data_IF_055308114045
#
_entry.id   IF_055308114045
#
_cell.length_a   1.000
_cell.length_b   1.000
_cell.length_c   1.000
_cell.angle_alpha   90.00
_cell.angle_beta   90.00
_cell.angle_gamma   90.00
#
_symmetry.space_group_name_H-M   'P 1'
#
loop_
_entity.id
_entity.type
_entity.pdbx_description
1 polymer ?
#
# COMPACT_ATOMS: atom_id res chain seq x y z
N UNK A 1 13.08 0.30 -18.47
CA UNK A 1 12.60 0.90 -17.23
C UNK A 1 12.96 2.48 -17.23
N UNK A 2 12.45 3.53 -17.34
CA UNK A 2 12.39 5.00 -17.50
C UNK A 2 11.44 5.58 -16.83
N UNK A 3 11.09 4.84 -15.68
CA UNK A 3 9.77 5.87 -15.28
C UNK A 3 10.23 5.35 -13.31
N UNK A 4 11.52 5.67 -12.78
CA UNK A 4 11.90 5.24 -11.52
C UNK A 4 12.35 6.25 -10.96
N UNK A 5 11.97 6.97 -9.86
CA UNK A 5 12.94 8.14 -9.17
C UNK A 5 14.22 7.20 -8.59
N UNK A 6 15.48 7.75 -9.83
CA UNK A 6 16.76 7.58 -9.20
C UNK A 6 17.16 7.84 -7.86
N UNK A 7 17.74 7.27 -7.46
CA UNK A 7 17.72 7.36 -5.68
C UNK A 7 19.36 8.49 -5.63
N UNK A 8 19.93 8.92 -6.80
CA UNK A 8 21.29 9.94 -7.19
C UNK A 8 20.19 11.03 -6.59
N UNK A 9 19.30 11.18 -6.89
CA UNK A 9 18.42 12.12 -6.58
C UNK A 9 18.30 12.92 -4.92
N UNK A 10 18.31 11.81 -4.48
CA UNK A 10 18.25 12.24 -2.96
C UNK A 10 20.12 12.09 -2.21
N UNK A 11 20.66 12.36 -3.01
CA UNK A 11 22.56 12.41 -2.85
C UNK A 11 22.74 14.03 -3.21
N UNK A 12 21.56 15.19 -3.58
CA UNK A 12 21.42 15.87 -3.57
C UNK A 12 21.77 17.23 -2.00
N UNK A 13 22.51 17.89 -1.96
CA UNK A 13 22.82 18.23 -0.46
C UNK A 13 22.04 19.18 0.31
N UNK A 14 21.18 19.93 -0.57
CA UNK A 14 20.77 21.19 -0.69
C UNK A 14 19.55 20.87 -0.93
N UNK A 15 18.57 19.92 -1.65
CA UNK A 15 17.23 19.86 -2.32
C UNK A 15 16.43 19.55 -0.68
N UNK A 16 15.32 20.88 -0.72
CA UNK A 16 14.59 20.98 0.20
C UNK A 16 13.08 20.52 -0.19
N UNK A 17 12.40 20.21 -1.69
CA UNK A 17 11.16 20.49 -1.95
C UNK A 17 11.33 19.50 -2.86
N UNK A 18 10.75 18.33 -3.44
CA UNK A 18 10.17 17.16 -4.56
C UNK A 18 9.22 17.03 -4.50
N UNK A 19 8.84 17.82 -5.86
CA UNK A 19 7.30 17.64 -6.32
C UNK A 19 7.41 16.91 -8.01
N UNK A 20 6.94 16.08 -7.88
CA UNK A 20 6.64 14.74 -8.50
C UNK A 20 5.33 14.17 -8.89
N UNK A 21 4.08 14.86 -8.35
CA UNK A 21 2.66 14.39 -8.52
C UNK A 21 2.24 14.31 -9.69
N UNK A 22 1.21 13.21 -9.83
CA UNK A 22 1.07 12.90 -11.19
C UNK A 22 1.91 13.00 -12.68
N UNK A 23 2.59 11.88 -12.05
CA UNK A 23 3.02 11.24 -13.16
C UNK A 23 3.12 9.45 -13.15
N UNK A 24 3.86 8.70 -14.36
CA UNK A 24 4.05 7.49 -14.39
C UNK A 24 5.13 6.66 -13.38
N UNK A 25 5.99 7.48 -12.25
CA UNK A 25 7.05 7.13 -11.68
C UNK A 25 6.48 5.72 -10.89
N UNK A 26 7.35 4.54 -10.54
CA UNK A 26 7.00 3.38 -10.21
C UNK A 26 8.31 3.18 -9.25
N UNK A 27 8.33 1.81 -8.47
CA UNK A 27 9.95 1.32 -7.69
C UNK A 27 9.47 1.77 -6.50
N UNK A 28 10.19 1.61 -5.58
CA UNK A 28 10.07 1.55 -3.83
C UNK A 28 10.25 3.72 -3.76
N UNK A 29 9.86 3.73 -2.57
CA UNK A 29 10.69 4.96 -1.87
C UNK A 29 11.99 4.73 -1.16
N UNK A 30 12.97 5.50 -1.44
CA UNK A 30 13.89 5.60 -0.79
C UNK A 30 13.97 4.99 0.68
N UNK A 31 15.22 4.48 1.32
CA UNK A 31 15.36 4.89 3.07
C UNK A 31 15.72 5.71 3.76
N UNK A 32 16.72 5.97 2.36
CA UNK A 32 17.52 7.37 3.20
C UNK A 32 17.28 8.84 1.85
N UNK A 33 17.13 9.89 2.69
CA UNK A 33 16.74 10.78 2.07
C UNK A 33 17.84 12.28 2.57
N UNK A 34 18.17 13.11 1.93
CA UNK A 34 19.09 14.32 2.35
C UNK A 34 18.22 14.88 3.48
N UNK A 35 19.26 15.33 4.26
CA UNK A 35 18.83 16.01 5.72
C UNK A 35 17.84 17.55 5.35
N UNK A 36 18.27 18.04 4.16
CA UNK A 36 17.80 19.03 4.05
C UNK A 36 16.13 19.29 3.53
N UNK A 37 15.98 18.06 3.14
CA UNK A 37 14.48 17.44 2.51
C UNK A 37 13.11 17.81 3.14
N UNK A 38 12.34 18.73 2.82
CA UNK A 38 11.37 19.15 4.21
C UNK A 38 9.98 18.99 3.58
N UNK A 39 9.99 18.88 2.04
CA UNK A 39 8.56 18.41 1.29
C UNK A 39 8.85 17.51 0.13
N UNK A 40 7.78 17.15 0.47
CA UNK A 40 7.30 15.58 -0.63
C UNK A 40 6.17 15.41 -1.07
N UNK A 41 5.71 15.76 -2.30
CA UNK A 41 5.00 15.47 -2.94
C UNK A 41 5.16 14.64 -4.42
N UNK A 42 4.63 13.59 -3.94
CA UNK A 42 4.66 12.36 -5.32
C UNK A 42 3.16 11.85 -5.29
N UNK A 43 2.65 12.18 -4.75
CA UNK A 43 0.92 11.34 -5.25
C UNK A 43 0.63 11.48 -6.46
N UNK A 44 -0.44 10.52 -6.72
CA UNK A 44 -0.44 10.04 -8.15
C UNK A 44 0.82 9.99 -8.85
N UNK A 45 1.55 8.76 -8.29
CA UNK A 45 2.38 7.57 -9.04
C UNK A 45 1.89 6.01 -8.98
N UNK A 46 2.71 4.97 -9.68
CA UNK A 46 2.47 3.75 -9.65
C UNK A 46 4.11 3.45 -8.18
N UNK A 47 4.08 4.19 -7.06
CA UNK A 47 5.28 3.91 -6.20
C UNK A 47 4.75 2.93 -5.50
N UNK A 48 5.26 2.10 -5.14
CA UNK A 48 4.72 0.57 -4.37
C UNK A 48 5.75 0.54 -3.05
N UNK A 49 5.84 -0.41 -1.70
CA UNK A 49 6.85 -0.59 -0.88
C UNK A 49 5.84 0.05 0.31
N UNK A 50 6.41 -0.46 1.06
CA UNK A 50 6.44 0.31 2.73
C UNK A 50 7.17 1.71 2.69
N UNK A 51 6.55 2.59 3.71
CA UNK A 51 6.70 3.79 4.19
C UNK A 51 8.35 3.70 5.31
N UNK A 52 9.66 4.16 4.76
CA UNK A 52 10.26 4.35 5.33
C UNK A 52 10.46 4.93 7.03
N UNK A 53 10.54 4.61 8.25
CA UNK A 53 10.83 5.28 9.42
C UNK A 53 11.43 6.76 8.94
N UNK A 54 12.34 6.88 8.67
CA UNK A 54 13.04 8.08 8.31
C UNK A 54 12.82 9.26 7.97
N UNK A 55 11.04 8.90 6.91
CA UNK A 55 10.69 10.21 6.39
C UNK A 55 10.38 11.43 7.97
N UNK A 56 10.13 10.70 8.64
CA UNK A 56 9.65 11.89 9.98
C UNK A 56 10.78 12.98 9.77
N UNK A 57 11.64 13.12 9.45
CA UNK A 57 12.49 14.45 8.96
C UNK A 57 11.21 15.51 8.72
N UNK A 58 10.44 15.26 7.54
CA UNK A 58 9.67 16.16 6.61
C UNK A 58 8.53 16.90 7.10
N UNK A 59 8.28 18.34 6.97
CA UNK A 59 7.50 18.90 7.17
C UNK A 59 5.93 18.58 6.17
N UNK A 60 5.78 18.09 4.93
CA UNK A 60 5.25 17.82 4.56
C UNK A 60 5.73 16.14 3.15
N UNK A 61 4.70 15.64 3.63
CA UNK A 61 4.73 14.43 2.86
C UNK A 61 3.28 14.14 2.62
N UNK A 62 3.15 13.90 1.12
CA UNK A 62 2.08 13.41 -0.13
C UNK A 62 2.89 12.16 -0.62
N UNK A 63 2.03 10.75 -0.32
CA UNK A 63 1.84 10.14 -0.98
C UNK A 63 0.38 9.51 -1.25
N UNK A 64 -0.37 9.90 -1.71
CA UNK A 64 -2.18 9.41 -1.83
C UNK A 64 -2.27 9.19 -3.15
N UNK A 65 -2.99 8.25 -3.35
CA UNK A 65 -3.29 7.49 -5.06
C UNK A 65 -1.93 6.87 -5.76
N UNK A 66 -0.58 6.35 -4.60
CA UNK A 66 0.38 5.05 -4.49
C UNK A 66 -0.19 3.67 -4.08
N UNK A 67 0.65 2.45 -4.93
CA UNK A 67 0.40 1.46 -4.24
C UNK A 67 1.14 1.30 -2.60
N UNK A 68 0.88 1.87 -2.13
CA UNK A 68 1.69 1.76 -0.80
C UNK A 68 1.39 0.86 0.00
N UNK A 69 1.86 0.02 0.96
CA UNK A 69 1.66 -1.00 1.25
C UNK A 69 2.18 -1.18 2.64
N UNK A 70 1.25 -2.12 3.85
CA UNK A 70 2.02 -2.28 5.06
C UNK A 70 2.30 -1.23 6.11
N UNK A 71 2.40 -1.40 7.14
CA UNK A 71 1.95 0.05 8.37
C UNK A 71 2.67 0.91 8.26
N UNK A 72 2.15 2.23 8.45
CA UNK A 72 2.50 3.36 8.16
C UNK A 72 3.34 3.72 9.98
N UNK A 73 4.66 4.03 9.73
CA UNK A 73 5.65 4.05 10.51
C UNK A 73 4.85 4.60 12.06
N UNK A 74 5.06 4.90 13.28
CA UNK A 74 4.75 5.52 14.32
C UNK A 74 5.35 6.32 14.50
N UNK A 75 6.68 6.37 14.20
CA UNK A 75 7.44 7.81 13.81
C UNK A 75 6.91 8.97 13.12
N UNK A 76 6.08 8.53 11.89
CA UNK A 76 5.31 9.23 11.50
C UNK A 76 3.82 10.10 11.96
N UNK A 77 3.09 9.21 12.54
CA UNK A 77 2.17 8.74 13.04
C UNK A 77 1.70 9.99 13.82
N UNK A 78 2.95 9.75 15.38
CA UNK A 78 2.90 10.72 16.11
C UNK A 78 3.61 11.97 16.02
N UNK A 79 3.86 12.13 15.00
CA UNK A 79 5.06 13.50 14.88
C UNK A 79 4.21 14.58 14.42
N UNK A 80 4.27 15.18 15.61
CA UNK A 80 3.43 16.79 15.48
C UNK A 80 3.48 17.83 14.68
N UNK A 81 4.78 17.31 13.44
CA UNK A 81 4.67 18.33 12.81
C UNK A 81 4.33 18.14 10.94
N UNK A 82 4.68 17.09 11.25
CA UNK A 82 4.47 16.32 9.75
C UNK A 82 2.95 16.66 9.54
N UNK A 83 2.97 16.54 7.81
CA UNK A 83 1.71 17.09 7.25
C UNK A 83 1.00 18.47 7.98
N UNK A 84 1.80 19.31 7.69
CA UNK A 84 1.48 20.70 8.52
C UNK A 84 0.80 20.70 9.92
N UNK A 85 1.32 19.34 10.57
CA UNK A 85 0.74 18.75 12.21
C UNK A 85 -0.57 18.62 11.97
N UNK A 86 -1.32 17.77 10.72
CA UNK A 86 -2.66 16.76 10.89
C UNK A 86 -2.40 16.06 11.90
N UNK A 87 -1.14 15.68 11.86
CA UNK A 87 -1.48 13.95 12.76
C UNK A 87 -1.67 13.45 13.93
N UNK A 88 -2.04 15.31 14.30
CA UNK A 88 -2.10 15.68 15.90
C UNK A 88 -3.47 15.79 16.09
N UNK A 89 -4.36 15.55 14.80
CA UNK A 89 -6.08 15.59 14.91
C UNK A 89 -6.37 13.87 14.39
N UNK A 90 -5.62 13.57 13.59
CA UNK A 90 -6.11 12.27 12.10
C UNK A 90 -4.98 11.26 12.82
N UNK A 91 -3.94 11.10 13.55
CA UNK A 91 -3.23 10.58 13.58
C UNK A 91 -2.09 10.12 11.91
N UNK A 92 -1.96 8.59 11.93
CA UNK A 92 -1.65 7.72 10.77
C UNK A 92 -2.70 8.32 9.55
N UNK A 93 -3.80 8.67 9.94
CA UNK A 93 -4.77 8.71 8.78
C UNK A 93 -4.57 10.10 7.41
N UNK A 94 -3.25 11.04 8.67
CA UNK A 94 -3.03 12.23 7.89
C UNK A 94 -1.91 11.98 7.49
N UNK A 95 -0.91 11.06 6.97
CA UNK A 95 -0.07 10.37 6.16
C UNK A 95 -0.66 9.81 5.04
N UNK A 96 -1.68 8.40 5.20
CA UNK A 96 -2.52 7.90 4.33
C UNK A 96 -3.64 7.21 5.11
N UNK A 97 -4.92 7.44 4.19
CA UNK A 97 -6.20 6.49 4.90
C UNK A 97 -5.81 5.09 4.87
N UNK A 98 -5.79 4.97 5.96
CA UNK A 98 -6.27 3.41 6.06
C UNK A 98 -7.59 2.84 5.77
N UNK A 99 -6.90 1.17 5.13
CA UNK A 99 -7.96 0.24 3.92
C UNK A 99 -9.31 0.40 4.60
N UNK A 100 -9.59 0.16 3.51
CA UNK A 100 -11.32 0.56 3.20
C UNK A 100 -11.13 1.90 3.56
N UNK A 101 -11.14 2.64 3.51
CA UNK A 101 -11.67 4.40 3.58
C UNK A 101 -10.44 4.81 2.39
N UNK A 102 -11.18 6.55 1.73
CA UNK A 102 -10.36 6.65 0.45
C UNK A 102 -10.96 8.38 1.13
N UNK A 103 -10.13 9.38 0.44
CA UNK A 103 -9.96 10.71 0.21
C UNK A 103 -9.39 11.45 -0.98
N UNK A 104 -9.75 12.50 -1.85
CA UNK A 104 -9.57 12.96 -3.05
C UNK A 104 -7.80 13.13 -2.97
N UNK A 105 -7.15 13.43 -1.34
CA UNK A 105 -5.49 13.27 -1.58
C UNK A 105 -5.13 12.04 -1.20
N UNK A 106 -6.30 10.97 -0.78
CA UNK A 106 -5.29 10.23 -0.30
C UNK A 106 -4.93 9.92 1.50
N UNK A 107 -5.46 11.04 1.80
CA UNK A 107 -5.07 11.22 3.24
C UNK A 107 -6.21 12.44 4.21
N UNK A 108 -6.06 12.05 5.57
CA UNK A 108 -7.48 12.65 6.24
C UNK A 108 -7.05 14.77 5.77
N UNK A 109 -8.18 15.08 5.43
CA UNK A 109 -8.51 16.32 5.00
C UNK A 109 -9.23 16.74 6.61
N UNK A 110 -9.74 17.64 6.37
CA UNK A 110 -10.19 18.75 7.66
C UNK A 110 -11.49 17.66 8.32
N UNK A 111 -11.88 16.63 7.41
CA UNK A 111 -13.65 15.66 7.35
C UNK A 111 -12.85 14.47 8.04
N UNK A 112 -11.45 14.16 7.95
CA UNK A 112 -11.28 12.86 7.89
C UNK A 112 -10.80 12.28 6.51
N UNK A 113 -10.90 10.83 7.15
CA UNK A 113 -10.51 9.95 5.58
C UNK A 113 -12.46 9.66 5.28
N UNK A 114 -13.09 9.11 4.34
CA UNK A 114 -14.57 8.76 4.16
C UNK A 114 -14.39 7.13 4.11
N UNK A 115 -15.38 6.56 5.00
CA UNK A 115 -15.60 4.85 4.78
C UNK A 115 -15.93 4.75 3.23
N UNK A 116 -15.87 3.42 2.93
CA UNK A 116 -15.72 2.43 1.72
C UNK A 116 -17.23 2.42 1.62
N UNK A 117 -18.09 2.36 0.40
CA UNK A 117 -19.32 2.03 0.64
C UNK A 117 -19.37 1.06 0.70
N UNK A 118 -20.85 -0.31 1.01
CA UNK A 118 -21.06 -1.27 0.92
C UNK A 118 -20.81 -2.52 -0.14
N UNK A 119 -19.52 -2.97 0.46
CA UNK A 119 -19.04 -4.28 -0.73
C UNK A 119 -18.05 -3.39 -1.91
N UNK A 120 -17.71 -2.41 -1.05
CA UNK A 120 -15.99 -1.84 -1.53
C UNK A 120 -15.18 -1.59 -0.71
N UNK A 121 -13.81 -1.99 -1.02
CA UNK A 121 -12.70 -1.68 -0.09
C UNK A 121 -11.88 -0.37 -0.75
N UNK A 122 -11.10 -0.38 -0.59
CA UNK A 122 -9.36 0.15 -1.04
C UNK A 122 -8.34 -0.94 -1.17
N UNK A 123 -7.53 -0.82 -2.04
CA UNK A 123 -6.38 -1.68 -1.98
C UNK A 123 -5.24 -1.23 -1.67
N UNK A 124 -5.00 0.13 -1.50
CA UNK A 124 -4.03 0.48 -1.00
C UNK A 124 -3.98 1.43 -0.04
N UNK A 125 -2.85 1.93 0.71
CA UNK A 125 -2.83 2.89 2.16
C UNK A 125 -3.18 4.36 1.36
N UNK A 126 -4.41 5.17 2.20
CA UNK A 126 -4.08 6.32 1.08
C UNK A 126 -4.76 6.21 -0.46
N UNK A 127 -5.80 5.24 -1.02
CA UNK A 127 -6.09 5.26 -2.23
C UNK A 127 -7.63 6.72 -2.02
N UNK A 128 -7.75 6.84 -3.14
CA UNK A 128 -8.53 8.33 -3.89
C UNK A 128 -9.83 7.70 -3.80
N UNK A 129 -9.78 6.76 -4.07
CA UNK A 129 -11.52 5.81 -4.73
C UNK A 129 -11.52 4.42 -3.95
N UNK A 130 -12.61 4.09 -4.24
CA UNK A 130 -12.86 2.81 -3.73
C UNK A 130 -13.41 1.82 -4.63
N UNK A 131 -12.85 -0.03 -4.63
CA UNK A 131 -12.91 -0.69 -5.87
C UNK A 131 -14.06 -1.51 -4.99
N UNK A 132 -14.73 -2.12 -5.95
CA UNK A 132 -15.18 -3.69 -5.83
C UNK A 132 -14.03 -4.38 -6.11
N UNK A 133 -14.28 -5.86 -4.88
CA UNK A 133 -13.21 -7.10 -5.50
C UNK A 133 -14.01 -7.99 -5.86
N UNK A 134 -13.69 -9.17 -7.01
CA UNK A 134 -14.14 -10.26 -6.99
C UNK A 134 -13.37 -11.21 -6.36
N UNK A 135 -14.07 -12.25 -6.30
CA UNK A 135 -13.58 -13.36 -5.26
C UNK A 135 -12.18 -13.58 -5.64
N UNK A 136 -11.55 -13.83 -7.01
CA UNK A 136 -10.07 -13.68 -7.68
C UNK A 136 -9.25 -12.62 -7.70
N UNK A 137 -9.80 -11.47 -7.31
CA UNK A 137 -8.95 -10.42 -6.72
C UNK A 137 -8.53 -10.58 -5.11
N UNK A 138 -9.46 -10.57 -4.46
CA UNK A 138 -9.56 -11.28 -3.12
C UNK A 138 -8.03 -12.61 -2.81
N UNK A 139 -8.32 -13.25 -3.98
CA UNK A 139 -7.13 -14.70 -3.61
C UNK A 139 -5.81 -14.03 -3.87
N UNK A 140 -5.68 -13.38 -4.98
CA UNK A 140 -4.83 -13.32 -5.56
C UNK A 140 -4.31 -12.31 -4.45
N UNK A 141 -4.70 -11.25 -4.21
CA UNK A 141 -4.62 -10.49 -2.95
C UNK A 141 -3.81 -11.04 -1.76
N UNK A 142 -4.53 -12.43 -1.00
CA UNK A 142 -3.89 -13.49 0.04
C UNK A 142 -2.63 -13.77 -0.77
N UNK A 143 -2.44 -14.76 -1.99
CA UNK A 143 -1.47 -15.28 -2.45
C UNK A 143 -0.13 -14.15 -2.82
N UNK A 144 -0.68 -12.73 -3.24
CA UNK A 144 1.03 -11.98 -3.12
C UNK A 144 1.26 -11.69 -1.73
N UNK A 145 0.50 -11.91 -0.72
CA UNK A 145 1.15 -10.79 0.36
C UNK A 145 1.40 -11.94 1.40
N UNK A 146 0.94 -13.52 0.82
CA UNK A 146 1.43 -14.25 1.33
C UNK A 146 2.74 -15.17 0.77
N UNK A 147 3.42 -14.37 -0.05
CA UNK A 147 4.89 -14.49 -1.15
C UNK A 147 4.32 -16.30 -0.94
N UNK A 148 3.22 -16.03 -2.05
CA UNK A 148 2.51 -17.28 -3.26
C UNK A 148 3.31 -17.64 -3.85
N UNK A 149 4.41 -17.52 -4.70
CA UNK A 149 5.08 -17.48 -5.59
C UNK A 149 6.44 -18.19 -4.85
N UNK A 150 6.57 -18.20 -3.67
CA UNK A 150 7.02 -19.60 -2.52
C UNK A 150 6.47 -20.14 -1.90
N UNK A 151 5.61 -20.67 -2.07
CA UNK A 151 5.01 -21.91 -1.65
C UNK A 151 5.13 -23.15 -2.38
N UNK A 152 5.02 -24.33 -1.44
CA UNK A 152 5.58 -25.44 -2.05
C UNK A 152 4.94 -25.64 -3.54
N UNK A 153 5.84 -26.17 -4.37
CA UNK A 153 4.97 -26.38 -5.82
C UNK A 153 3.56 -26.57 -6.21
N UNK A 154 2.96 -27.48 -5.42
CA UNK A 154 1.54 -28.08 -5.82
C UNK A 154 0.72 -26.83 -5.21
N UNK A 155 0.92 -26.19 -4.58
CA UNK A 155 0.01 -25.37 -3.81
C UNK A 155 0.51 -23.97 -4.82
N UNK A 156 1.17 -23.80 -5.31
CA UNK A 156 1.59 -22.28 -6.18
C UNK A 156 0.81 -22.48 -7.78
N UNK A 157 1.11 -23.92 -8.31
CA UNK A 157 0.24 -24.45 -9.28
C UNK A 157 -1.22 -24.17 -9.08
N UNK A 158 -1.86 -23.45 -10.33
CA UNK A 158 -3.23 -23.25 -10.42
C UNK A 158 -3.72 -21.83 -10.30
N UNK A 159 -3.04 -21.11 -8.99
CA UNK A 159 -3.40 -19.64 -8.75
C UNK A 159 -3.08 -18.69 -9.90
N UNK A 160 -2.36 -19.23 -11.24
CA UNK A 160 -2.57 -18.04 -12.43
C UNK A 160 -3.34 -18.72 -13.22
N UNK A 161 -4.38 -19.53 -12.81
CA UNK A 161 -5.70 -19.55 -13.78
C UNK A 161 -6.64 -18.56 -14.13
N UNK A 162 -7.51 -18.73 -14.80
CA UNK A 162 -8.43 -17.63 -15.17
C UNK A 162 -9.48 -17.66 -14.54
N UNK A 163 -10.01 -19.15 -13.86
CA UNK A 163 -10.68 -19.61 -12.91
C UNK A 163 -10.46 -19.28 -11.33
N UNK A 164 -10.93 -18.77 -10.41
CA UNK A 164 -10.13 -19.18 -9.09
C UNK A 164 -10.61 -20.41 -8.31
N UNK A 165 -11.94 -21.20 -9.08
CA UNK A 165 -12.15 -22.72 -8.07
C UNK A 165 -11.01 -23.82 -8.74
N UNK A 166 -10.40 -23.35 -9.88
CA UNK A 166 -9.32 -23.74 -10.43
C UNK A 166 -7.76 -24.08 -9.16
N UNK A 167 -8.25 -23.11 -8.44
CA UNK A 167 -6.75 -23.04 -7.48
C UNK A 167 -6.38 -23.42 -6.68
N UNK A 168 -5.77 -24.51 -6.58
CA UNK A 168 -5.50 -25.09 -5.32
C UNK A 168 -5.67 -25.39 -3.80
N UNK A 169 -6.13 -26.12 -3.25
CA UNK A 169 -6.86 -25.39 -1.82
C UNK A 169 -8.05 -24.59 -1.90
N UNK A 170 -8.29 -23.84 -3.00
CA UNK A 170 -10.00 -22.95 -2.87
C UNK A 170 -11.11 -23.62 -3.38
N UNK A 171 -12.14 -23.95 -2.61
CA UNK A 171 -13.05 -24.86 -2.55
C UNK A 171 -14.20 -24.08 -2.81
N UNK A 172 -14.97 -24.04 -4.30
CA UNK A 172 -16.56 -23.47 -4.57
C UNK A 172 -17.64 -24.48 -4.37
N UNK A 173 -18.76 -23.60 -4.24
CA UNK A 173 -19.87 -24.38 -4.20
C UNK A 173 -20.34 -24.93 -5.84
N UNK A 174 -21.70 -25.57 -6.53
CA UNK A 174 -22.08 -25.06 -7.63
C UNK A 174 -22.24 -24.36 -8.25
N UNK A 175 -22.35 -22.97 -7.71
CA UNK A 175 -22.30 -21.56 -8.35
C UNK A 175 -21.20 -21.13 -8.69
N UNK A 176 -20.24 -21.74 -8.63
CA UNK A 176 -18.70 -21.09 -8.51
C UNK A 176 -18.33 -20.12 -7.59
N UNK A 177 -19.12 -19.85 -6.19
CA UNK A 177 -18.63 -19.20 -5.00
C UNK A 177 -17.72 -19.39 -4.74
N UNK A 178 -16.60 -19.23 -4.13
CA UNK A 178 -15.51 -19.67 -3.18
C UNK A 178 -16.48 -19.83 -1.71
N UNK A 179 -16.88 -21.24 -0.99
CA UNK A 179 -16.94 -21.56 -0.01
C UNK A 179 -15.91 -21.63 1.13
N UNK A 180 -14.56 -21.55 1.02
CA UNK A 180 -13.66 -22.14 2.14
C UNK A 180 -12.23 -22.29 1.13
N UNK A 181 -11.17 -22.27 1.96
CA UNK A 181 -9.66 -22.07 1.63
C UNK A 181 -9.17 -22.97 2.43
N UNK A 182 -8.47 -24.33 2.08
CA UNK A 182 -7.80 -25.22 2.96
C UNK A 182 -6.53 -25.67 2.19
N UNK A 183 -5.64 -25.07 3.06
CA UNK A 183 -4.04 -25.50 2.67
C UNK A 183 -3.81 -26.29 4.13
N UNK A 184 -2.71 -27.16 3.70
CA UNK A 184 -2.11 -27.99 4.81
C UNK A 184 -0.96 -27.22 5.59
N UNK A 185 -0.63 -27.74 6.68
CA UNK A 185 -0.42 -26.81 7.52
C UNK A 185 1.13 -26.32 7.48
N UNK A 186 1.77 -27.22 6.53
CA UNK A 186 3.40 -26.80 5.93
C UNK A 186 4.39 -25.96 4.64
N UNK A 187 2.70 -25.56 4.41
CA UNK A 187 3.06 -24.80 2.88
C UNK A 187 3.08 -23.72 2.97
N UNK A 188 2.84 -22.88 3.85
CA UNK A 188 2.57 -21.10 3.56
C UNK A 188 4.05 -20.67 4.38
N UNK A 189 4.72 -20.19 3.70
CA UNK A 189 5.89 -19.68 4.18
C UNK A 189 5.33 -18.06 4.98
N UNK A 190 5.65 -17.68 5.55
CA UNK A 190 5.93 -16.07 6.43
C UNK A 190 4.18 -16.59 7.24
N UNK A 191 4.08 -17.67 8.11
CA UNK A 191 3.04 -17.47 9.04
C UNK A 191 3.47 -17.06 9.99
N UNK A 192 2.99 -15.58 10.84
CA UNK A 192 3.34 -14.91 11.52
C UNK A 192 4.10 -15.28 12.34
N UNK A 193 5.66 -14.28 12.81
CA UNK A 193 6.38 -14.52 13.30
C UNK A 193 5.79 -12.56 13.98
N UNK A 194 5.13 -12.55 14.97
CA UNK A 194 4.42 -11.57 15.45
C UNK A 194 5.69 -11.32 16.60
#
# INVERSE_FOLDING_TARGET
LYNRIPSELFSLPSLQVLHLKVNLLSGTLPDIIPGSLSWVDISGNFVEGTIPSTYNSLKDLRLGGNHIYGPIPDSLCNNKVVNEGRTRTHGCDAILCKLGHYSDGGFASSSGCTPCPKGQSTRYLGSDSCTTFTQKDLLQMFFDVTNGDNWETRYSKGWKSDDECEFEGVMCDEDGLVVGLSFPVSGLPGAMNS
#
